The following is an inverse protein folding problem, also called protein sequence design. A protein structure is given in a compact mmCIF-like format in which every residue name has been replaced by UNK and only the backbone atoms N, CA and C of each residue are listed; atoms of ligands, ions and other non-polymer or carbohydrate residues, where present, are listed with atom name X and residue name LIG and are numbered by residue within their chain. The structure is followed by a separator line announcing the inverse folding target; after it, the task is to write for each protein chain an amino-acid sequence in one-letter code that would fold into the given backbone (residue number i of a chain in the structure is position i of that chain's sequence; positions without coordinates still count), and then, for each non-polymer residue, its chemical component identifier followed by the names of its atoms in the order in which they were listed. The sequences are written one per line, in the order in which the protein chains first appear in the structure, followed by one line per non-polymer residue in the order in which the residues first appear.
data_IF_249248740378
#
_entry.id   IF_249248740378
#
_cell.length_a   1.000
_cell.length_b   1.000
_cell.length_c   1.000
_cell.angle_alpha   90.00
_cell.angle_beta   90.00
_cell.angle_gamma   90.00
#
_symmetry.space_group_name_H-M   'P 1'
#
loop_
_entity.id
_entity.type
_entity.pdbx_description
1 polymer ?
#
# COMPACT_ATOMS: atom_id res chain seq x y z
N UNK A 1 22.27 24.49 7.23
CA UNK A 1 23.05 23.17 6.85
C UNK A 1 23.85 22.96 8.29
N UNK A 2 23.16 21.71 9.02
CA UNK A 2 23.72 21.76 10.14
C UNK A 2 25.00 20.55 9.91
N UNK A 3 26.65 20.82 10.65
CA UNK A 3 27.50 19.98 10.39
C UNK A 3 28.15 19.97 11.46
N UNK A 4 27.78 18.18 11.82
CA UNK A 4 28.77 17.66 13.07
C UNK A 4 29.87 17.38 12.77
N UNK A 5 31.31 17.37 13.87
CA UNK A 5 32.30 16.68 13.38
C UNK A 5 32.21 14.67 13.54
N UNK A 6 33.27 14.10 13.15
CA UNK A 6 33.35 12.71 12.93
C UNK A 6 34.39 12.60 13.65
N UNK A 7 34.94 13.17 14.96
CA UNK A 7 35.88 13.54 15.88
C UNK A 7 35.49 12.87 16.82
N UNK A 8 36.24 11.61 17.31
CA UNK A 8 35.63 10.74 18.62
C UNK A 8 36.11 11.32 19.91
N UNK A 9 36.08 12.25 20.96
CA UNK A 9 36.64 12.25 22.03
C UNK A 9 37.55 11.03 22.64
N UNK A 10 38.46 10.93 23.60
CA UNK A 10 38.78 9.58 24.46
C UNK A 10 37.79 9.90 25.53
N UNK A 11 36.82 8.75 25.68
CA UNK A 11 35.89 8.71 27.01
C UNK A 11 34.25 8.36 26.19
N UNK A 12 34.37 9.39 24.92
CA UNK A 12 32.77 9.18 24.08
C UNK A 12 32.90 7.61 23.53
N UNK A 13 31.13 7.55 23.73
CA UNK A 13 31.06 6.07 22.97
C UNK A 13 30.50 5.83 21.66
N UNK A 14 30.03 7.18 21.01
CA UNK A 14 29.82 7.13 19.43
C UNK A 14 30.24 8.58 18.89
N UNK A 15 30.58 9.38 17.68
CA UNK A 15 30.99 10.34 17.39
C UNK A 15 29.37 10.86 17.03
N UNK A 16 29.91 11.97 16.99
CA UNK A 16 28.44 13.47 17.18
C UNK A 16 27.94 13.17 15.32
N UNK A 17 28.73 13.02 14.46
CA UNK A 17 27.47 12.57 13.30
C UNK A 17 26.79 11.38 12.78
N UNK A 18 27.10 10.29 13.47
CA UNK A 18 26.37 9.19 13.95
C UNK A 18 24.90 9.69 14.22
N UNK A 19 24.84 10.61 15.15
CA UNK A 19 23.57 11.10 15.88
C UNK A 19 23.09 11.56 14.89
N UNK A 20 23.16 12.58 14.13
CA UNK A 20 22.60 13.17 12.78
C UNK A 20 22.46 12.36 11.53
N UNK A 21 23.46 11.58 11.33
CA UNK A 21 23.00 10.58 9.92
C UNK A 21 22.15 9.73 10.62
N UNK A 22 21.30 8.84 11.61
CA UNK A 22 20.26 8.62 11.77
C UNK A 22 19.59 9.94 12.33
N UNK A 23 19.25 10.72 12.78
CA UNK A 23 18.07 11.30 12.52
C UNK A 23 17.69 12.05 11.38
N UNK A 24 18.67 11.78 10.02
CA UNK A 24 18.43 12.08 8.76
C UNK A 24 17.53 11.11 8.26
N UNK A 25 17.67 9.97 8.67
CA UNK A 25 17.51 8.75 8.04
C UNK A 25 15.62 8.27 8.05
N UNK A 26 15.88 9.30 10.04
CA UNK A 26 14.59 8.77 10.80
C UNK A 26 13.58 9.86 9.82
N UNK A 27 13.51 11.05 9.76
CA UNK A 27 13.24 12.08 9.43
C UNK A 27 12.25 11.60 8.05
N UNK A 28 13.17 11.05 7.15
CA UNK A 28 12.85 10.40 5.31
C UNK A 28 11.56 9.11 5.69
N UNK A 29 11.92 8.59 7.15
CA UNK A 29 11.31 7.09 7.02
C UNK A 29 9.80 7.98 7.61
N UNK A 30 9.92 8.66 8.65
CA UNK A 30 8.81 9.60 8.88
C UNK A 30 7.96 10.17 7.90
N UNK A 31 8.28 11.30 6.93
CA UNK A 31 8.34 11.63 6.06
C UNK A 31 7.30 10.49 4.79
N UNK A 32 8.09 9.62 4.41
CA UNK A 32 7.78 8.56 3.83
C UNK A 32 5.92 7.46 4.35
N UNK A 33 6.23 7.73 5.58
CA UNK A 33 5.20 6.96 6.10
C UNK A 33 3.71 7.80 6.31
N UNK A 34 4.59 9.29 6.56
CA UNK A 34 2.93 10.57 6.40
C UNK A 34 2.35 9.95 4.92
N UNK A 35 3.08 10.01 3.83
CA UNK A 35 2.86 10.31 2.69
C UNK A 35 1.99 8.76 2.12
N UNK A 36 2.32 7.76 2.99
CA UNK A 36 1.53 6.58 2.64
C UNK A 36 0.56 6.28 3.03
N UNK A 37 0.59 7.12 4.90
CA UNK A 37 -0.84 6.57 5.65
C UNK A 37 -1.83 7.71 4.76
N UNK A 38 -1.39 9.35 4.09
CA UNK A 38 -2.67 10.05 3.64
C UNK A 38 -2.79 9.19 2.09
N UNK A 39 -1.77 8.83 1.51
CA UNK A 39 -2.57 8.28 -0.34
C UNK A 39 -3.54 7.06 0.73
N UNK A 40 -2.90 5.83 1.61
CA UNK A 40 -4.33 5.07 2.11
C UNK A 40 -5.39 5.59 2.70
N UNK A 41 -5.40 6.56 2.76
CA UNK A 41 -6.64 7.35 3.56
C UNK A 41 -7.84 7.99 2.35
N UNK A 42 -6.80 8.73 1.64
CA UNK A 42 -7.35 9.06 0.50
C UNK A 42 -7.91 8.29 -0.50
N UNK A 43 -7.37 6.83 -0.69
CA UNK A 43 -7.66 5.63 -1.74
C UNK A 43 -9.44 4.83 -0.82
N UNK A 44 -9.24 4.86 0.17
CA UNK A 44 -10.06 4.12 1.64
C UNK A 44 -11.25 5.39 1.39
N UNK A 45 -10.91 7.12 1.15
CA UNK A 45 -12.04 7.67 1.07
C UNK A 45 -13.17 7.51 -0.34
N UNK A 46 -12.51 6.88 -1.32
CA UNK A 46 -13.33 6.35 -2.74
C UNK A 46 -13.99 4.85 -2.24
N UNK A 47 -14.02 4.33 -1.69
CA UNK A 47 -14.61 3.30 -1.13
C UNK A 47 -15.85 3.35 -0.82
N UNK A 48 -16.86 2.77 -2.20
CA UNK A 48 -18.42 2.66 -1.71
C UNK A 48 -18.31 1.73 -1.75
N UNK A 49 -19.09 1.01 -0.37
CA UNK A 49 -19.94 0.01 -0.09
C UNK A 49 -21.24 -0.26 -1.17
N UNK A 50 -21.05 -1.81 -1.16
CA UNK A 50 -22.29 -2.68 -2.26
C UNK A 50 -22.61 -3.10 -1.39
N UNK A 51 -24.16 -3.35 -1.62
CA UNK A 51 -24.87 -4.07 -1.09
C UNK A 51 -24.52 -5.53 -1.73
N UNK A 52 -24.70 -6.95 -0.49
CA UNK A 52 -24.03 -7.55 -0.60
C UNK A 52 -24.89 -8.73 -1.66
N UNK A 53 -23.85 -9.26 -2.97
CA UNK A 53 -24.29 -10.06 -4.23
C UNK A 53 -24.95 -11.16 -3.65
N UNK A 54 -26.98 -11.52 -4.18
CA UNK A 54 -27.35 -12.34 -4.12
C UNK A 54 -27.39 -13.37 -5.13
N UNK A 55 -26.73 -14.87 -4.39
CA UNK A 55 -25.99 -15.71 -5.30
C UNK A 55 -27.09 -16.74 -6.11
N UNK A 56 -27.24 -16.49 -6.68
CA UNK A 56 -28.52 -17.63 -7.72
C UNK A 56 -27.59 -18.92 -7.83
N UNK A 57 -27.89 -20.45 -6.99
CA UNK A 57 -27.20 -21.47 -7.41
C UNK A 57 -28.16 -22.25 -8.62
N UNK A 58 -28.69 -21.65 -9.16
CA UNK A 58 -29.58 -22.52 -10.59
C UNK A 58 -28.70 -22.85 -11.80
N UNK A 59 -28.62 -23.88 -12.53
CA UNK A 59 -27.73 -24.60 -13.57
C UNK A 59 -27.88 -23.80 -14.55
N UNK A 60 -28.81 -22.77 -14.71
CA UNK A 60 -28.85 -22.07 -16.26
C UNK A 60 -28.53 -20.69 -15.66
N UNK A 61 -27.63 -19.98 -14.78
CA UNK A 61 -26.64 -19.01 -14.89
C UNK A 61 -26.20 -18.73 -15.77
N UNK A 62 -26.46 -17.59 -16.42
CA UNK A 62 -25.15 -16.81 -17.51
C UNK A 62 -23.72 -16.74 -16.56
N UNK A 63 -23.00 -17.28 -17.74
CA UNK A 63 -21.11 -18.14 -17.68
C UNK A 63 -20.89 -17.64 -18.53
N UNK A 64 -19.47 -17.01 -18.81
CA UNK A 64 -18.54 -16.60 -19.80
C UNK A 64 -17.86 -16.75 -19.13
N UNK A 65 -16.80 -17.76 -19.74
CA UNK A 65 -15.11 -18.37 -19.10
C UNK A 65 -14.19 -17.03 -20.43
N UNK A 66 -13.17 -17.58 -19.65
CA UNK A 66 -11.53 -17.08 -20.37
C UNK A 66 -11.57 -15.89 -20.41
N UNK A 67 -12.33 -14.71 -19.42
CA UNK A 67 -12.27 -13.48 -19.35
C UNK A 67 -10.81 -12.98 -18.92
N UNK A 68 -10.66 -11.41 -19.08
CA UNK A 68 -10.13 -10.60 -18.00
C UNK A 68 -10.42 -9.42 -18.02
N UNK A 69 -10.50 -9.09 -16.17
CA UNK A 69 -10.68 -7.96 -15.47
C UNK A 69 -9.82 -6.42 -16.11
N UNK A 70 -10.54 -5.74 -15.73
CA UNK A 70 -9.38 -4.25 -15.91
C UNK A 70 -10.16 -3.73 -15.13
N UNK A 71 -9.92 -2.55 -14.45
CA UNK A 71 -8.40 -2.60 -14.35
C UNK A 71 -7.95 -3.85 -12.99
N UNK A 72 -6.54 -4.38 -13.28
CA UNK A 72 -6.46 -6.21 -12.23
C UNK A 72 -6.30 -5.46 -10.86
N UNK A 73 -6.66 -6.69 -10.25
CA UNK A 73 -6.97 -6.21 -8.29
C UNK A 73 -5.51 -6.50 -7.99
N UNK A 74 -4.53 -7.18 -8.60
CA UNK A 74 -2.83 -7.68 -8.20
C UNK A 74 -2.07 -6.57 -9.72
N UNK A 75 -1.13 -6.64 -9.26
CA UNK A 75 -0.05 -6.27 -10.34
C UNK A 75 -0.21 -7.62 -11.77
N UNK A 76 -0.30 -8.46 -11.55
CA UNK A 76 -0.50 -9.83 -12.61
C UNK A 76 -1.90 -9.36 -13.41
N UNK A 77 -1.69 -10.00 -14.78
CA UNK A 77 -3.11 -10.15 -15.26
C UNK A 77 -3.90 -11.06 -14.73
N UNK A 78 -5.32 -10.82 -14.64
CA UNK A 78 -5.90 -11.93 -13.83
C UNK A 78 -7.14 -12.92 -15.15
N UNK A 79 -7.03 -13.80 -15.11
CA UNK A 79 -8.24 -14.40 -16.04
C UNK A 79 -9.21 -15.21 -15.37
N UNK A 80 -10.12 -14.98 -15.58
CA UNK A 80 -11.49 -15.79 -14.82
C UNK A 80 -12.72 -16.34 -15.28
N UNK A 81 -13.66 -16.45 -14.70
CA UNK A 81 -15.04 -16.54 -15.26
C UNK A 81 -16.11 -16.07 -14.83
N UNK A 82 -17.03 -14.77 -16.04
CA UNK A 82 -17.71 -14.09 -14.90
C UNK A 82 -19.29 -14.72 -15.20
N UNK A 83 -20.16 -14.42 -13.89
CA UNK A 83 -21.04 -15.08 -13.52
C UNK A 83 -22.25 -13.81 -12.95
N UNK A 84 -23.44 -13.95 -13.91
CA UNK A 84 -24.70 -13.41 -13.76
C UNK A 84 -25.51 -13.84 -12.63
N UNK A 85 -26.06 -12.69 -11.44
CA UNK A 85 -27.00 -13.41 -10.58
C UNK A 85 -27.83 -12.55 -10.19
N UNK A 86 -29.00 -12.78 -9.22
CA UNK A 86 -29.94 -12.02 -9.03
C UNK A 86 -29.97 -10.69 -8.77
N UNK A 87 -28.81 -9.77 -8.35
CA UNK A 87 -28.72 -8.35 -8.24
C UNK A 87 -27.57 -7.81 -8.53
#
# INVERSE_FOLDING_TARGET
TYRASNLKSPGDHSVPSTNLQNAFRIIKEVQKRYKTREAEEKEKEGIVKQDSLVINLNRSNPKLKDLYIRPNIAQKRMQGSLEAHTN
#
